data_IF_742380193351
#
_entry.id   IF_742380193351
#
_cell.length_a   1.000
_cell.length_b   1.000
_cell.length_c   1.000
_cell.angle_alpha   90.00
_cell.angle_beta   90.00
_cell.angle_gamma   90.00
#
_symmetry.space_group_name_H-M   'P 1'
#
loop_
_entity.id
_entity.type
_entity.pdbx_description
1 polymer ?
#
# COMPACT_ATOMS: atom_id res chain seq x y z
N UNK A 1 44.50 -12.99 -21.81
CA UNK A 1 43.55 -11.56 -20.47
C UNK A 1 42.10 -11.57 -21.08
N UNK A 2 41.99 -11.11 -22.77
CA UNK A 2 41.03 -10.89 -23.40
C UNK A 2 39.65 -11.81 -23.07
N UNK A 3 40.40 -13.40 -23.46
CA UNK A 3 39.45 -13.89 -23.52
C UNK A 3 39.18 -14.57 -22.50
N UNK A 4 39.62 -14.54 -20.85
CA UNK A 4 39.21 -14.64 -19.47
C UNK A 4 38.13 -14.03 -19.12
N UNK A 5 38.28 -12.25 -19.39
CA UNK A 5 37.29 -11.35 -19.46
C UNK A 5 36.15 -11.21 -19.44
N UNK A 6 36.35 -12.00 -21.16
CA UNK A 6 35.04 -12.30 -22.18
C UNK A 6 33.78 -13.40 -21.17
N UNK A 7 34.61 -14.80 -20.77
CA UNK A 7 34.38 -15.76 -19.63
C UNK A 7 33.55 -15.05 -18.60
N UNK A 8 34.55 -14.52 -17.99
CA UNK A 8 33.92 -13.92 -16.23
C UNK A 8 32.76 -12.74 -16.59
N UNK A 9 32.49 -11.70 -17.52
CA UNK A 9 31.70 -11.12 -18.12
C UNK A 9 30.35 -11.97 -18.32
N UNK A 10 30.22 -13.08 -19.35
CA UNK A 10 29.34 -13.47 -19.27
C UNK A 10 28.69 -15.06 -18.35
N UNK A 11 30.12 -15.08 -17.53
CA UNK A 11 29.23 -15.39 -15.96
C UNK A 11 28.43 -14.66 -15.40
N UNK A 12 28.88 -13.77 -15.64
CA UNK A 12 27.82 -12.38 -14.45
C UNK A 12 26.74 -12.44 -15.16
N UNK A 13 26.65 -12.16 -16.32
CA UNK A 13 25.41 -11.62 -17.43
C UNK A 13 24.36 -13.02 -16.70
N UNK A 14 25.04 -13.99 -16.74
CA UNK A 14 24.41 -15.82 -16.56
C UNK A 14 23.49 -15.41 -15.82
N UNK A 15 24.29 -15.10 -14.49
CA UNK A 15 23.97 -15.64 -13.17
C UNK A 15 22.96 -13.87 -12.49
N UNK A 16 23.30 -12.96 -12.80
CA UNK A 16 22.15 -11.47 -13.33
C UNK A 16 20.62 -12.32 -13.82
N UNK A 17 20.81 -12.39 -15.41
CA UNK A 17 19.55 -13.19 -15.86
C UNK A 17 19.24 -14.50 -14.76
N UNK A 18 19.48 -15.10 -14.29
CA UNK A 18 19.26 -16.10 -13.19
C UNK A 18 18.46 -15.81 -12.17
N UNK A 19 18.88 -14.87 -11.23
CA UNK A 19 18.91 -13.96 -10.23
C UNK A 19 17.18 -13.48 -10.58
N UNK A 20 17.65 -12.29 -11.36
CA UNK A 20 16.39 -11.16 -12.07
C UNK A 20 15.14 -12.46 -12.18
N UNK A 21 15.16 -13.36 -12.66
CA UNK A 21 14.22 -14.29 -12.87
C UNK A 21 13.71 -14.69 -11.86
N UNK A 22 14.17 -15.84 -10.83
CA UNK A 22 14.16 -15.91 -9.21
C UNK A 22 13.28 -14.54 -8.34
N UNK A 23 13.55 -13.41 -8.54
CA UNK A 23 13.20 -12.39 -7.99
C UNK A 23 11.76 -12.17 -8.35
N UNK A 24 11.55 -12.22 -9.84
CA UNK A 24 10.21 -12.27 -10.40
C UNK A 24 9.27 -13.29 -10.31
N UNK A 25 9.98 -14.90 -9.77
CA UNK A 25 9.04 -15.86 -9.19
C UNK A 25 8.54 -15.12 -7.87
N UNK A 26 9.70 -14.95 -6.82
CA UNK A 26 9.52 -15.00 -5.62
C UNK A 26 8.42 -13.22 -5.39
N UNK A 27 8.47 -12.78 -6.52
CA UNK A 27 7.51 -11.28 -5.84
C UNK A 27 6.40 -12.12 -6.39
N UNK A 28 6.21 -12.91 -7.08
CA UNK A 28 5.14 -13.44 -7.78
C UNK A 28 4.21 -14.28 -6.93
N UNK A 29 4.79 -14.68 -5.93
CA UNK A 29 4.66 -15.67 -4.90
C UNK A 29 4.37 -14.93 -3.64
N UNK A 30 4.82 -13.96 -3.32
CA UNK A 30 4.56 -12.98 -2.23
C UNK A 30 3.37 -12.55 -2.30
N UNK A 31 3.27 -11.62 -3.84
CA UNK A 31 2.11 -11.27 -4.11
C UNK A 31 0.90 -11.96 -3.97
N UNK A 32 0.62 -12.97 -4.20
CA UNK A 32 -0.19 -14.32 -4.31
C UNK A 32 -0.74 -14.49 -3.20
N UNK A 33 0.65 -15.09 -1.87
CA UNK A 33 0.40 -15.33 -0.67
C UNK A 33 -0.24 -14.16 0.15
N UNK A 34 0.42 -12.72 0.15
CA UNK A 34 0.08 -11.59 0.74
C UNK A 34 -1.52 -11.32 0.38
N UNK A 35 -2.35 -11.66 -1.22
CA UNK A 35 -3.71 -11.73 -1.31
C UNK A 35 -4.63 -12.46 -0.96
N UNK A 36 -3.85 -13.67 -0.50
CA UNK A 36 -4.69 -14.95 0.11
C UNK A 36 -4.80 -14.67 1.84
N UNK A 37 -3.44 -14.01 1.97
CA UNK A 37 -3.46 -13.62 3.68
C UNK A 37 -4.23 -12.75 4.09
N UNK A 38 -4.16 -11.38 3.52
CA UNK A 38 -5.30 -10.37 3.62
C UNK A 38 -5.23 -9.25 2.68
N UNK A 39 -6.21 -9.20 1.59
CA UNK A 39 -6.36 -8.92 0.83
C UNK A 39 -7.16 -7.53 1.19
N UNK A 40 -7.77 -7.18 1.97
CA UNK A 40 -8.04 -5.80 2.72
C UNK A 40 -6.19 -4.92 2.74
N UNK A 41 -5.82 -5.53 3.43
CA UNK A 41 -4.20 -4.90 3.20
C UNK A 41 -3.93 -4.49 2.17
N UNK A 42 -4.29 -5.46 1.27
CA UNK A 42 -3.47 -4.94 -0.26
C UNK A 42 -4.34 -3.81 -0.95
N UNK A 43 -5.11 -3.94 -0.47
CA UNK A 43 -6.51 -2.65 -0.80
C UNK A 43 -5.64 -1.45 -0.10
N UNK A 44 -5.33 -0.96 0.50
CA UNK A 44 -4.65 0.46 1.00
C UNK A 44 -3.72 0.79 0.38
N UNK A 45 -4.31 2.46 0.06
CA UNK A 45 -3.56 3.08 -1.00
C UNK A 45 -2.00 2.99 -0.87
N UNK A 46 -1.27 2.87 -1.51
CA UNK A 46 0.37 2.69 -1.70
C UNK A 46 0.70 1.31 -0.73
N UNK A 47 0.11 0.28 -0.45
CA UNK A 47 0.40 -0.64 0.07
C UNK A 47 0.77 -1.46 -1.21
N UNK A 48 1.87 -1.96 -1.99
CA UNK A 48 2.26 -3.06 -2.41
C UNK A 48 2.64 -4.73 -1.81
N UNK A 49 2.61 -5.53 -2.84
CA UNK A 49 3.02 -6.80 -2.55
C UNK A 49 4.13 -6.71 -1.65
N UNK A 50 5.17 -6.35 -1.36
CA UNK A 50 6.20 -6.15 -0.45
C UNK A 50 6.40 -5.36 0.87
N UNK A 51 4.98 -4.50 0.76
CA UNK A 51 5.14 -3.50 2.11
C UNK A 51 3.95 -4.21 3.08
N UNK A 52 3.01 -4.60 2.13
CA UNK A 52 2.33 -5.74 3.00
C UNK A 52 3.21 -7.58 3.60
N UNK A 53 3.96 -7.54 2.89
CA UNK A 53 4.30 -8.93 3.43
C UNK A 53 5.15 -8.41 5.00
N UNK A 54 6.12 -7.23 4.76
CA UNK A 54 6.80 -6.60 5.74
C UNK A 54 6.18 -6.47 6.96
N UNK A 55 4.27 -6.22 6.71
CA UNK A 55 3.07 -5.42 7.73
C UNK A 55 2.89 -6.36 8.18
N UNK A 56 2.29 -7.47 7.29
CA UNK A 56 2.33 -8.87 7.82
C UNK A 56 3.06 -10.02 8.97
N UNK A 57 4.27 -9.62 8.13
CA UNK A 57 5.35 -10.71 9.38
C UNK A 57 5.71 -9.29 10.29
N UNK A 58 5.83 -8.20 10.47
CA UNK A 58 5.35 -8.01 11.72
C UNK A 58 4.22 -8.16 12.46
N UNK A 59 3.25 -8.09 12.37
CA UNK A 59 2.14 -8.60 12.56
C UNK A 59 2.14 -9.48 13.24
N UNK A 60 2.57 -11.03 12.71
CA UNK A 60 2.68 -12.12 12.62
C UNK A 60 1.58 -13.02 12.84
N UNK A 61 0.91 -14.16 12.97
CA UNK A 61 -0.27 -14.82 12.70
C UNK A 61 -1.10 -14.70 13.91
N UNK A 62 -0.70 -13.96 14.93
CA UNK A 62 -1.81 -13.56 15.97
C UNK A 62 -2.30 -12.06 16.20
N UNK A 63 -3.37 -11.47 15.75
CA UNK A 63 -3.66 -10.63 15.80
C UNK A 63 -4.09 -10.39 16.81
N UNK A 64 -4.45 -10.79 18.10
CA UNK A 64 -4.93 -10.60 19.57
C UNK A 64 -4.34 -10.74 19.90
N UNK A 65 -2.80 -10.54 19.74
CA UNK A 65 -1.60 -9.75 20.26
C UNK A 65 -1.61 -8.72 20.19
N UNK A 66 -2.27 -7.62 19.31
CA UNK A 66 -1.89 -6.17 19.17
C UNK A 66 -3.87 -5.93 19.40
N UNK A 67 -3.86 -5.55 20.44
CA UNK A 67 -4.98 -5.17 21.42
C UNK A 67 -5.41 -3.37 20.90
N UNK A 68 -4.78 -2.80 20.53
CA UNK A 68 -5.32 -1.44 19.77
C UNK A 68 -4.26 -1.03 19.00
N UNK A 69 -4.64 -0.02 18.05
CA UNK A 69 -4.04 0.80 17.04
C UNK A 69 -2.39 1.64 17.54
N UNK A 70 -2.48 1.84 19.29
CA UNK A 70 -1.21 2.33 19.46
C UNK A 70 -0.33 1.50 19.99
N UNK A 71 -0.84 -0.06 20.22
CA UNK A 71 0.24 -1.10 20.06
C UNK A 71 1.07 -1.37 18.80
N UNK A 72 0.24 -2.00 17.90
CA UNK A 72 0.77 -1.64 16.54
C UNK A 72 1.87 -0.42 16.02
N UNK A 73 1.53 0.67 16.41
CA UNK A 73 2.47 1.70 16.17
C UNK A 73 3.57 1.64 16.89
N UNK A 74 3.52 1.22 18.06
CA UNK A 74 4.83 0.90 19.25
C UNK A 74 5.39 -0.04 18.80
N UNK A 75 5.03 -1.39 17.94
CA UNK A 75 6.03 -2.29 17.64
C UNK A 75 5.84 -1.61 15.90
N UNK A 76 6.07 -0.83 15.65
CA UNK A 76 6.22 -0.27 14.28
C UNK A 76 7.41 0.68 14.44
N UNK A 77 7.15 1.14 15.61
CA UNK A 77 8.20 2.96 15.79
C UNK A 77 8.19 3.59 15.44
N UNK A 78 6.41 4.01 15.17
CA UNK A 78 5.64 5.22 14.66
C UNK A 78 5.01 5.58 15.91
N UNK A 79 5.36 5.50 17.00
CA UNK A 79 4.43 5.46 18.28
C UNK A 79 5.73 6.96 18.77
N UNK A 80 5.72 8.58 18.29
CA UNK A 80 6.92 9.42 18.79
C UNK A 80 6.87 9.62 20.13
N UNK A 81 8.02 9.55 20.75
CA UNK A 81 8.45 10.00 22.18
C UNK A 81 8.35 11.16 22.52
N UNK A 82 7.64 11.32 23.35
CA UNK A 82 7.79 13.36 23.84
C UNK A 82 9.14 13.12 24.28
N UNK A 83 9.63 14.25 23.90
CA UNK A 83 10.80 14.95 24.17
C UNK A 83 11.05 16.25 24.66
N UNK A 84 10.49 16.54 25.46
CA UNK A 84 9.96 18.05 25.66
C UNK A 84 10.39 18.24 27.47
N UNK A 85 11.03 19.23 27.82
CA UNK A 85 11.41 19.83 28.95
C UNK A 85 10.58 21.35 28.86
N UNK A 86 9.77 21.45 29.96
CA UNK A 86 9.30 23.09 29.67
C UNK A 86 7.53 23.43 28.57
N UNK A 87 7.65 24.01 28.41
CA UNK A 87 6.69 24.85 27.50
C UNK A 87 6.79 24.00 26.27
N UNK A 88 7.68 23.62 25.43
CA UNK A 88 7.63 23.12 24.31
C UNK A 88 7.27 21.41 24.24
N UNK A 89 6.55 21.48 23.27
CA UNK A 89 6.00 20.04 22.88
C UNK A 89 6.64 19.27 21.99
N UNK A 90 7.54 18.68 22.04
CA UNK A 90 8.81 17.75 20.89
C UNK A 90 8.56 16.84 21.11
N UNK A 91 8.85 16.00 19.81
CA UNK A 91 8.29 14.40 20.12
C UNK A 91 9.88 13.75 19.38
N UNK A 92 10.81 12.87 19.87
CA UNK A 92 11.72 12.02 19.37
C UNK A 92 11.45 11.18 18.60
N UNK A 93 12.02 10.35 18.08
CA UNK A 93 11.83 9.32 17.31
C UNK A 93 12.15 8.02 18.16
N UNK A 94 10.99 7.05 17.87
CA UNK A 94 11.24 5.75 19.00
C UNK A 94 12.02 4.94 17.91
N UNK A 95 13.16 4.75 18.89
CA UNK A 95 14.26 2.85 17.98
C UNK A 95 13.57 2.08 18.19
N UNK A 96 13.31 1.40 19.56
CA UNK A 96 12.66 0.01 19.54
C UNK A 96 11.93 -0.38 19.45
N UNK A 97 11.22 -0.17 17.88
CA UNK A 97 10.13 -0.99 17.40
C UNK A 97 10.50 -1.57 15.74
N UNK A 98 10.10 -2.62 15.34
CA UNK A 98 10.49 -3.18 14.01
C UNK A 98 11.06 -2.17 12.93
N UNK A 99 12.27 -2.02 12.68
CA UNK A 99 12.81 -1.10 11.48
C UNK A 99 12.08 -1.21 10.11
N UNK A 100 11.58 -2.77 9.50
CA UNK A 100 11.06 -3.07 8.73
C UNK A 100 9.64 -2.22 8.24
N UNK A 101 8.88 -2.58 9.55
CA UNK A 101 7.98 -2.36 9.78
C UNK A 101 7.43 -0.89 9.34
N UNK A 102 8.32 0.28 10.45
CA UNK A 102 8.50 1.27 10.05
C UNK A 102 8.99 2.21 8.52
N UNK A 103 9.76 1.37 8.17
CA UNK A 103 10.22 1.70 6.63
C UNK A 103 9.00 1.27 5.75
N UNK A 104 8.31 0.32 5.86
CA UNK A 104 6.95 -0.15 5.10
C UNK A 104 6.05 1.40 5.41
N UNK A 105 5.86 1.69 6.94
CA UNK A 105 5.28 3.10 6.49
C UNK A 105 5.25 3.88 5.98
N UNK A 106 6.50 4.34 5.87
CA UNK A 106 7.60 5.41 5.29
C UNK A 106 7.38 5.28 3.82
N UNK A 107 7.43 3.88 3.19
CA UNK A 107 7.23 3.83 1.32
C UNK A 107 5.46 3.98 1.67
N UNK A 108 4.62 3.72 2.04
CA UNK A 108 3.27 3.57 1.81
C UNK A 108 2.89 5.69 1.86
N UNK A 109 3.41 6.51 2.72
CA UNK A 109 3.97 7.95 3.03
C UNK A 109 4.27 8.33 1.84
N UNK A 110 5.32 7.61 0.62
CA UNK A 110 6.11 8.19 -0.21
C UNK A 110 4.96 8.09 -1.39
N UNK A 111 4.56 7.07 -1.38
CA UNK A 111 3.96 6.13 -2.69
C UNK A 111 2.50 7.44 -2.74
N UNK A 112 2.17 7.38 -1.46
CA UNK A 112 0.84 8.46 -1.68
C UNK A 112 1.75 9.78 -1.59
N UNK A 113 2.58 10.63 -1.32
CA UNK A 113 2.67 11.36 -2.10
C UNK A 113 3.22 11.96 -3.15
N UNK A 114 3.64 10.91 -3.85
CA UNK A 114 4.37 10.70 -5.38
C UNK A 114 3.05 10.97 -6.25
N UNK A 115 1.61 10.24 -5.87
CA UNK A 115 0.83 9.75 -6.37
C UNK A 115 -0.64 11.10 -6.36
N UNK A 116 -0.36 11.94 -5.40
CA UNK A 116 -0.80 13.24 -4.76
C UNK A 116 -2.09 12.54 -4.62
N UNK A 117 -2.29 11.48 -3.64
CA UNK A 117 -3.19 10.85 -2.82
C UNK A 117 -4.21 11.76 -2.12
N UNK A 118 -5.09 12.47 -2.37
CA UNK A 118 -6.14 13.57 -2.05
C UNK A 118 -5.85 14.11 -0.23
N UNK A 119 -6.44 12.91 0.59
CA UNK A 119 -6.18 13.28 2.19
C UNK A 119 -4.70 13.16 2.65
N UNK A 120 -4.03 12.84 2.15
CA UNK A 120 -2.83 12.67 2.38
C UNK A 120 -2.25 13.91 2.25
N UNK A 121 -2.06 14.57 0.74
CA UNK A 121 -1.64 15.84 0.53
C UNK A 121 -2.21 17.04 1.41
N UNK A 122 -4.22 17.48 1.23
CA UNK A 122 -4.78 17.77 2.57
C UNK A 122 -4.32 17.67 3.59
N UNK A 123 -3.73 16.70 3.89
CA UNK A 123 -3.21 16.43 5.15
C UNK A 123 -1.50 17.29 5.81
N UNK A 124 -0.71 17.18 4.42
CA UNK A 124 0.63 17.52 4.61
C UNK A 124 0.18 19.13 4.15
N UNK A 125 -0.17 19.63 3.73
CA UNK A 125 -0.84 20.85 3.38
C UNK A 125 -1.24 21.96 4.93
N UNK A 126 -2.19 21.57 5.48
CA UNK A 126 -2.94 21.62 6.37
C UNK A 126 -1.65 21.67 7.81
N UNK A 127 -0.78 20.84 7.87
CA UNK A 127 0.28 20.75 8.49
C UNK A 127 1.30 21.58 8.73
N UNK A 128 1.42 22.14 7.33
CA UNK A 128 2.39 22.91 6.95
C UNK A 128 2.21 24.22 7.35
N UNK A 129 0.47 24.42 6.70
CA UNK A 129 0.14 25.70 7.25
C UNK A 129 0.45 26.47 9.12
N UNK A 130 0.47 24.62 9.87
CA UNK A 130 0.56 24.91 11.17
C UNK A 130 1.76 25.16 11.42
N UNK A 131 3.01 25.34 10.68
CA UNK A 131 4.24 25.37 11.10
C UNK A 131 4.93 24.50 11.38
N UNK A 132 4.87 23.04 11.20
CA UNK A 132 5.25 21.81 10.85
C UNK A 132 6.00 21.67 10.30
N UNK A 133 7.53 21.43 10.85
CA UNK A 133 8.75 20.51 9.51
C UNK A 133 8.74 19.52 9.02
N UNK A 134 9.00 19.35 7.93
CA UNK A 134 8.41 17.78 7.00
C UNK A 134 8.64 17.00 7.71
N UNK A 135 9.87 16.42 8.64
CA UNK A 135 9.92 15.63 9.33
C UNK A 135 8.89 15.58 10.58
N UNK A 136 8.38 16.16 11.02
CA UNK A 136 7.18 16.20 12.43
C UNK A 136 5.71 15.41 11.13
N UNK A 137 5.73 16.31 10.07
CA UNK A 137 4.28 15.78 9.00
C UNK A 137 5.11 14.69 9.10
N UNK A 138 6.09 13.82 8.60
CA UNK A 138 6.28 12.56 8.19
C UNK A 138 6.55 11.49 9.34
N UNK A 139 6.57 11.86 10.69
CA UNK A 139 6.03 11.11 11.64
C UNK A 139 4.59 10.82 11.97
N UNK A 140 3.68 12.26 11.48
CA UNK A 140 2.50 11.55 12.33
C UNK A 140 1.37 11.28 10.67
N UNK A 141 1.81 11.12 9.72
CA UNK A 141 1.78 10.13 8.55
C UNK A 141 2.19 8.97 9.14
N UNK A 142 2.97 8.46 9.19
CA UNK A 142 3.64 7.36 9.66
C UNK A 142 2.77 6.82 10.77
N UNK A 143 1.94 7.39 11.75
CA UNK A 143 1.29 7.61 12.68
C UNK A 143 -0.35 6.97 12.12
N UNK A 144 -0.87 8.03 11.20
CA UNK A 144 -1.66 7.68 10.67
C UNK A 144 -2.09 6.72 9.96
N UNK A 145 -0.83 5.87 8.89
CA UNK A 145 -0.54 4.58 8.18
C UNK A 145 -0.64 3.59 8.79
N UNK A 146 -0.04 3.97 10.02
CA UNK A 146 -0.16 2.77 11.38
C UNK A 146 -1.50 2.53 11.86
N UNK A 147 -2.04 3.44 11.91
CA UNK A 147 -3.63 3.24 12.22
C UNK A 147 -4.43 2.49 11.19
N UNK A 148 -4.55 2.97 10.34
CA UNK A 148 -5.38 2.56 9.07
C UNK A 148 -4.72 1.08 8.33
N UNK A 149 -3.53 0.52 8.59
CA UNK A 149 -2.89 -0.53 8.64
C UNK A 149 -3.29 -1.51 9.31
N UNK A 150 -3.58 -0.80 10.67
CA UNK A 150 -4.09 -1.77 12.26
C UNK A 150 -5.44 -2.05 11.72
N UNK A 151 -6.06 -1.13 11.55
CA UNK A 151 -7.70 -1.75 10.92
C UNK A 151 -8.08 -2.88 10.03
N UNK A 152 -6.57 -2.81 8.74
CA UNK A 152 -6.71 -3.50 7.55
C UNK A 152 -6.46 -5.16 8.33
N UNK A 153 -5.60 -4.94 9.07
CA UNK A 153 -5.31 -6.22 9.70
C UNK A 153 -6.24 -6.93 10.54
N UNK A 154 -6.68 -5.97 11.90
CA UNK A 154 -7.56 -6.67 13.11
C UNK A 154 -8.83 -6.84 12.05
N UNK A 155 -9.35 -5.82 11.52
CA UNK A 155 -10.74 -5.87 10.66
C UNK A 155 -11.02 -5.96 9.20
N UNK A 156 -10.20 -6.68 8.95
CA UNK A 156 -10.61 -6.54 7.18
C UNK A 156 -11.67 -6.46 6.91
N UNK A 157 -11.84 -5.54 5.89
CA UNK A 157 -12.88 -4.82 5.19
C UNK A 157 -13.49 -5.87 4.16
N UNK A 158 -14.31 -6.10 3.56
CA UNK A 158 -14.24 -7.04 2.20
C UNK A 158 -13.97 -6.00 0.82
N UNK A 159 -13.24 -6.09 0.30
CA UNK A 159 -12.68 -5.28 -0.60
C UNK A 159 -13.01 -5.97 -1.86
N UNK A 160 -13.83 -5.43 -2.94
CA UNK A 160 -14.51 -6.12 -4.23
C UNK A 160 -12.79 -5.83 -4.75
N UNK A 161 -13.04 -7.73 -5.24
CA UNK A 161 -12.01 -7.99 -5.94
C UNK A 161 -11.75 -7.56 -7.47
N UNK A 162 -10.44 -6.79 -7.89
CA UNK A 162 -10.43 -6.46 -9.29
C UNK A 162 -11.23 -7.72 -10.30
N UNK A 163 -10.76 -8.70 -10.09
CA UNK A 163 -11.24 -9.52 -11.08
C UNK A 163 -12.71 -9.70 -11.55
N UNK A 164 -13.53 -9.70 -10.50
CA UNK A 164 -14.97 -9.35 -10.25
C UNK A 164 -15.56 -7.98 -10.85
N UNK A 165 -15.01 -6.88 -10.17
CA UNK A 165 -14.94 -5.88 -10.88
C UNK A 165 -14.90 -5.53 -12.46
N UNK A 166 -13.72 -6.26 -12.91
CA UNK A 166 -13.99 -6.41 -14.42
C UNK A 166 -15.07 -7.39 -14.93
N UNK A 167 -15.18 -8.43 -14.86
CA UNK A 167 -16.21 -9.47 -14.40
C UNK A 167 -17.34 -8.69 -15.11
N UNK A 168 -17.81 -8.05 -13.75
CA UNK A 168 -19.24 -7.40 -13.42
C UNK A 168 -19.33 -6.19 -15.16
N UNK A 169 -18.18 -5.18 -15.25
CA UNK A 169 -18.36 -4.31 -16.35
C UNK A 169 -18.49 -4.77 -17.34
N UNK A 170 -17.72 -6.01 -17.82
CA UNK A 170 -17.90 -6.63 -19.23
C UNK A 170 -19.22 -7.50 -19.68
N UNK A 171 -19.90 -7.92 -18.21
CA UNK A 171 -21.32 -8.49 -18.48
C UNK A 171 -22.34 -7.35 -18.59
N UNK A 172 -22.14 -6.25 -17.84
CA UNK A 172 -23.02 -5.34 -18.45
C UNK A 172 -22.96 -4.55 -19.45
N UNK A 173 -22.32 -4.38 -20.49
CA UNK A 173 -21.46 -4.62 -21.57
C UNK A 173 -21.04 -3.13 -21.06
N UNK A 174 -20.31 -2.38 -20.65
CA UNK A 174 -19.96 -1.13 -20.33
C UNK A 174 -18.72 -1.13 -20.55
N UNK A 175 -18.11 0.03 -21.40
CA UNK A 175 -17.04 0.38 -22.16
C UNK A 175 -15.94 1.19 -20.90
N UNK A 176 -14.69 0.51 -21.01
CA UNK A 176 -13.62 0.78 -20.01
C UNK A 176 -13.82 2.25 -20.43
N UNK A 177 -13.67 2.80 -21.15
CA UNK A 177 -13.62 4.65 -21.07
C UNK A 177 -14.98 5.07 -20.60
N UNK A 178 -16.28 4.67 -20.38
CA UNK A 178 -17.38 5.04 -20.03
C UNK A 178 -17.57 4.79 -18.15
N UNK A 179 -16.63 3.97 -18.00
CA UNK A 179 -16.77 3.73 -16.72
C UNK A 179 -15.87 4.38 -15.93
N UNK A 180 -14.53 4.65 -16.31
CA UNK A 180 -13.29 5.77 -16.02
C UNK A 180 -13.84 7.08 -16.10
N UNK A 181 -14.99 7.54 -17.46
CA UNK A 181 -15.66 8.88 -17.20
C UNK A 181 -16.23 9.19 -16.47
N UNK A 182 -17.22 8.34 -15.82
CA UNK A 182 -18.13 8.10 -14.18
C UNK A 182 -17.28 8.56 -13.31
N UNK A 183 -16.33 7.25 -12.81
CA UNK A 183 -15.40 7.78 -11.78
C UNK A 183 -14.17 8.72 -11.83
N UNK A 184 -14.51 10.02 -12.86
CA UNK A 184 -13.57 10.99 -13.29
C UNK A 184 -12.34 10.50 -12.74
N UNK A 185 -11.53 9.43 -13.34
CA UNK A 185 -10.66 8.52 -13.27
C UNK A 185 -9.94 8.56 -14.82
N UNK A 186 -8.50 8.65 -15.12
CA UNK A 186 -8.07 7.94 -16.45
C UNK A 186 -8.26 6.40 -16.72
N UNK A 187 -8.76 5.95 -17.96
CA UNK A 187 -8.58 4.57 -18.26
C UNK A 187 -7.69 3.93 -17.99
N UNK A 188 -6.44 4.52 -18.13
CA UNK A 188 -5.06 3.65 -17.57
C UNK A 188 -5.07 3.16 -16.01
N UNK A 189 -5.67 4.09 -15.34
CA UNK A 189 -5.73 3.74 -14.21
C UNK A 189 -6.76 3.19 -13.73
N UNK A 190 -8.04 2.95 -14.03
CA UNK A 190 -9.15 2.05 -14.18
C UNK A 190 -8.21 0.69 -14.73
N UNK A 191 -7.75 0.34 -15.72
CA UNK A 191 -7.14 -1.12 -16.99
C UNK A 191 -6.26 -1.62 -15.14
N UNK A 192 -5.91 -0.39 -14.75
CA UNK A 192 -4.67 -0.72 -14.03
C UNK A 192 -5.55 -1.70 -12.37
N UNK A 193 -6.60 -1.38 -12.19
CA UNK A 193 -7.77 -1.66 -10.69
C UNK A 193 -7.90 -2.70 -11.24
N UNK A 194 -8.45 -2.69 -12.79
CA UNK A 194 -9.20 -4.06 -13.17
C UNK A 194 -7.92 -5.40 -13.38
N UNK A 195 -6.85 -5.31 -13.24
CA UNK A 195 -5.82 -6.15 -13.25
C UNK A 195 -5.18 -6.51 -11.93
N UNK A 196 -5.35 -5.88 -10.94
CA UNK A 196 -4.93 -5.81 -9.47
C UNK A 196 -3.40 -5.33 -9.55
N UNK A 197 -3.04 -4.07 -10.51
CA UNK A 197 -1.89 -3.51 -10.10
C UNK A 197 -1.90 -2.32 -9.73
N UNK A 198 -3.16 -1.70 -9.71
CA UNK A 198 -3.53 -0.63 -8.29
C UNK A 198 -4.45 -1.19 -7.25
N UNK A 199 -3.96 -1.25 -6.00
CA UNK A 199 -4.56 -0.96 -4.94
C UNK A 199 -5.35 -0.11 -3.83
N UNK A 200 -6.41 0.43 -4.84
CA UNK A 200 -7.41 1.26 -3.67
C UNK A 200 -8.82 0.96 -3.17
N UNK A 201 -9.04 0.69 -1.95
CA UNK A 201 -10.50 0.54 -1.48
C UNK A 201 -11.71 1.54 -2.14
N UNK A 202 -11.20 2.60 -1.83
CA UNK A 202 -12.37 3.92 -1.69
C UNK A 202 -12.39 3.71 -3.16
N UNK A 203 -11.82 3.66 -4.46
CA UNK A 203 -11.81 3.25 -6.21
C UNK A 203 -12.44 2.05 -6.44
N UNK A 204 -12.07 0.60 -5.52
CA UNK A 204 -12.99 -0.38 -5.71
C UNK A 204 -14.40 -0.48 -5.24
N UNK A 205 -14.33 0.58 -4.35
CA UNK A 205 -15.84 0.50 -3.86
C UNK A 205 -17.04 1.17 -4.41
N UNK A 206 -16.17 2.47 -4.81
CA UNK A 206 -17.01 3.91 -5.80
C UNK A 206 -17.51 2.88 -6.80
N UNK A 207 -16.12 2.34 -7.49
CA UNK A 207 -16.78 1.89 -8.51
C UNK A 207 -17.54 0.52 -8.80
N UNK A 208 -17.55 -0.46 -7.66
CA UNK A 208 -18.51 -1.52 -7.69
C UNK A 208 -20.02 -0.90 -7.19
N UNK A 209 -20.09 -0.15 -6.72
CA UNK A 209 -21.30 0.95 -6.20
C UNK A 209 -21.97 1.43 -7.39
N UNK A 210 -20.95 1.94 -8.29
CA UNK A 210 -21.66 2.27 -9.48
C UNK A 210 -22.34 1.61 -10.19
N UNK A 211 -21.68 -0.17 -10.96
CA UNK A 211 -21.61 -0.93 -11.32
C UNK A 211 -22.74 -1.55 -10.60
N UNK A 212 -23.19 -2.14 -9.40
CA UNK A 212 -24.55 -2.05 -8.76
C UNK A 212 -25.34 -1.54 -9.19
N UNK A 213 -25.58 -0.25 -10.00
CA UNK A 213 -26.73 0.55 -10.33
C UNK A 213 -26.70 0.36 -11.86
N UNK A 214 -26.08 0.01 -12.27
CA UNK A 214 -26.10 -0.30 -13.93
C UNK A 214 -26.84 -1.63 -14.08
N UNK A 215 -28.06 -1.36 -15.21
CA UNK A 215 -29.12 -1.87 -15.55
C UNK A 215 -28.20 -3.49 -16.06
N UNK A 216 -28.42 -4.76 -15.37
CA UNK A 216 -27.88 -6.06 -16.25
C UNK A 216 -28.47 -5.97 -17.01
N UNK A 217 -27.38 -6.54 -18.31
CA UNK A 217 -28.22 -7.00 -19.93
C UNK A 217 -29.26 -7.75 -20.07
N UNK A 218 -30.43 -7.33 -20.45
CA UNK A 218 -31.90 -8.09 -20.39
C UNK A 218 -31.49 -9.67 -21.45
N UNK A 219 -31.85 -10.91 -20.68
CA UNK A 219 -31.70 -12.11 -21.08
C UNK A 219 -32.37 -12.14 -22.77
#
# INVERSE_FOLDING_TARGET
MEQATKRSLRHLARRHQALSAEIAELDRDIAELCAAANPALLAVDGVGPEVASMLLVAAGDNPDRMRHEAAFAALCGASPVQASSGKTVRHRLNRGGNREANNALWRIAMVRLAHRHHSTEAYVHRRREEGRTDREIMRCLKRYIAREVFHALANPEDVPRAVDLRLQRLTTGISLATAAGHLGITVVRLSRLERGIVHSADLANTYQDWLNTQPSPAA
#
